data_IF_046075314598
#
_entry.id   IF_046075314598
#
_cell.length_a   1.000
_cell.length_b   1.000
_cell.length_c   1.000
_cell.angle_alpha   90.00
_cell.angle_beta   90.00
_cell.angle_gamma   90.00
#
_symmetry.space_group_name_H-M   'P 1'
#
loop_
_entity.id
_entity.type
_entity.pdbx_description
1 polymer ?
#
# COMPACT_ATOMS: atom_id res chain seq x y z
N UNK A 1 -16.17 36.22 29.73
CA UNK A 1 -16.86 35.33 30.92
C UNK A 1 -15.88 34.28 31.44
N UNK A 2 -15.32 33.95 32.48
CA UNK A 2 -14.44 32.86 32.67
C UNK A 2 -15.80 31.49 33.01
N UNK A 3 -14.73 30.19 32.48
CA UNK A 3 -15.57 28.99 32.08
C UNK A 3 -15.77 28.14 33.70
N UNK A 4 -16.68 27.36 33.81
CA UNK A 4 -16.95 27.04 35.22
C UNK A 4 -15.99 26.04 35.61
N UNK A 5 -16.14 26.02 36.79
CA UNK A 5 -15.00 25.21 37.65
C UNK A 5 -15.86 23.70 37.60
N UNK A 6 -16.06 22.79 36.87
CA UNK A 6 -16.34 21.49 37.05
C UNK A 6 -15.68 20.75 36.10
N UNK A 7 -15.19 20.95 35.18
CA UNK A 7 -14.39 20.24 33.71
C UNK A 7 -13.22 19.61 34.07
N UNK A 8 -12.65 18.93 35.70
CA UNK A 8 -11.47 18.48 35.55
C UNK A 8 -12.00 17.15 36.06
N UNK A 9 -12.26 16.30 34.87
CA UNK A 9 -12.31 14.69 34.71
C UNK A 9 -10.70 14.69 34.36
N UNK A 10 -10.57 13.87 35.78
CA UNK A 10 -9.16 13.19 35.81
C UNK A 10 -9.21 11.98 34.80
N UNK A 11 -8.83 12.37 33.30
CA UNK A 11 -8.29 11.79 32.30
C UNK A 11 -6.68 11.12 32.86
N UNK A 12 -6.54 10.23 33.52
CA UNK A 12 -4.60 10.17 33.75
C UNK A 12 -4.31 10.27 31.81
N UNK A 13 -3.27 11.06 31.35
CA UNK A 13 -2.94 11.31 29.64
C UNK A 13 -2.36 9.77 29.12
N UNK A 14 -2.60 8.66 29.99
CA UNK A 14 -2.33 7.53 29.17
C UNK A 14 -3.23 7.28 29.10
N UNK A 15 -4.56 7.05 29.40
CA UNK A 15 -5.56 6.47 29.08
C UNK A 15 -6.22 6.38 27.41
N UNK A 16 -6.41 7.49 27.41
CA UNK A 16 -6.47 6.97 25.61
C UNK A 16 -5.50 6.14 24.62
N UNK A 17 -4.05 5.90 24.79
CA UNK A 17 -2.99 5.34 24.72
C UNK A 17 -3.14 3.83 24.77
N UNK A 18 -4.06 3.09 26.04
CA UNK A 18 -4.16 1.96 26.48
C UNK A 18 -5.71 1.67 25.89
N UNK A 19 -6.46 2.26 26.10
CA UNK A 19 -7.80 2.43 24.70
C UNK A 19 -7.12 2.04 23.50
N UNK A 20 -6.44 3.32 22.91
CA UNK A 20 -6.47 2.58 21.44
C UNK A 20 -5.65 0.86 21.09
N UNK A 21 -4.65 0.70 22.16
CA UNK A 21 -3.98 -0.37 21.92
C UNK A 21 -4.89 -1.84 22.15
N UNK A 22 -5.46 -1.39 23.15
CA UNK A 22 -6.87 -2.54 22.93
C UNK A 22 -7.99 -3.01 22.02
N UNK A 23 -8.18 -1.89 21.39
CA UNK A 23 -9.18 -1.57 20.04
C UNK A 23 -7.76 -1.99 19.26
N UNK A 24 -6.89 -1.91 19.19
CA UNK A 24 -6.00 -2.53 18.03
C UNK A 24 -6.07 -3.89 18.61
N UNK A 25 -5.91 -4.74 19.32
CA UNK A 25 -6.00 -5.96 19.56
C UNK A 25 -7.29 -6.75 19.47
N UNK A 26 -8.14 -6.46 19.98
CA UNK A 26 -9.16 -6.68 19.72
C UNK A 26 -9.63 -7.10 18.25
N UNK A 27 -9.48 -5.84 17.46
CA UNK A 27 -9.85 -5.81 16.03
C UNK A 27 -8.95 -6.91 15.50
N UNK A 28 -7.65 -6.78 15.76
CA UNK A 28 -6.74 -8.03 15.25
C UNK A 28 -7.58 -9.54 15.60
N UNK A 29 -7.61 -9.62 16.76
CA UNK A 29 -8.22 -10.86 17.26
C UNK A 29 -9.32 -11.41 16.49
N UNK A 30 -10.30 -10.16 16.25
CA UNK A 30 -11.71 -10.48 15.55
C UNK A 30 -11.38 -10.73 14.01
N UNK A 31 -10.37 -10.32 13.54
CA UNK A 31 -10.11 -10.83 12.04
C UNK A 31 -9.43 -12.17 12.27
N UNK A 32 -8.37 -11.99 12.85
CA UNK A 32 -7.66 -13.87 13.33
C UNK A 32 -8.94 -14.84 13.53
N UNK A 33 -9.80 -14.48 14.19
CA UNK A 33 -11.12 -15.47 14.31
C UNK A 33 -12.01 -15.73 13.12
N UNK A 34 -12.28 -15.02 12.51
CA UNK A 34 -13.24 -14.98 11.20
C UNK A 34 -12.04 -15.53 9.65
N UNK A 35 -10.62 -15.62 10.17
CA UNK A 35 -9.96 -15.88 9.29
C UNK A 35 -9.41 -17.51 9.54
N UNK A 36 -9.79 -18.08 10.54
CA UNK A 36 -9.57 -19.27 10.94
C UNK A 36 -11.47 -19.76 10.83
N UNK A 37 -12.36 -19.38 10.33
CA UNK A 37 -13.71 -20.02 9.24
C UNK A 37 -13.01 -20.14 8.12
N UNK A 38 -13.55 -21.68 7.34
CA UNK A 38 -13.36 -21.55 5.85
C UNK A 38 -14.68 -20.90 5.55
N UNK A 39 -14.98 -19.85 5.45
CA UNK A 39 -15.68 -18.99 4.52
C UNK A 39 -15.19 -19.16 2.84
N UNK A 40 -15.98 -19.74 2.39
CA UNK A 40 -15.98 -19.72 0.70
C UNK A 40 -15.63 -18.60 0.36
N UNK A 41 -15.01 -18.31 -0.32
CA UNK A 41 -15.05 -17.06 -0.93
C UNK A 41 -15.71 -16.30 -1.57
N UNK A 42 -16.61 -15.65 -0.37
CA UNK A 42 -18.01 -14.53 -1.01
C UNK A 42 -17.33 -13.68 -0.94
N UNK A 43 -17.48 -12.82 -1.80
CA UNK A 43 -17.94 -11.52 -2.31
C UNK A 43 -18.04 -10.78 -1.47
N UNK A 44 -17.29 -10.06 -0.94
CA UNK A 44 -17.56 -8.58 0.20
C UNK A 44 -19.47 -8.26 -0.22
N UNK A 45 -20.01 -7.80 0.81
CA UNK A 45 -21.28 -7.30 0.31
C UNK A 45 -21.64 -6.32 -0.49
N UNK A 46 -20.38 -5.26 -0.47
CA UNK A 46 -20.54 -3.83 -0.96
C UNK A 46 -20.06 -4.58 -2.78
N UNK A 47 -19.61 -5.72 -3.11
CA UNK A 47 -19.25 -6.53 -4.39
C UNK A 47 -20.77 -6.91 -4.61
N UNK A 48 -21.54 -7.57 -4.11
CA UNK A 48 -23.46 -8.30 -4.15
C UNK A 48 -24.44 -7.55 -3.92
N UNK A 49 -23.90 -6.43 -3.37
CA UNK A 49 -25.46 -5.43 -3.55
C UNK A 49 -25.42 -4.54 -4.64
N UNK A 50 -26.23 -4.63 -5.73
CA UNK A 50 -26.42 -3.77 -6.61
C UNK A 50 -26.81 -2.36 -5.94
N UNK A 51 -25.94 -1.42 -6.52
CA UNK A 51 -26.62 -0.28 -5.64
C UNK A 51 -28.26 -0.07 -5.58
N UNK A 52 -28.89 0.45 -4.49
CA UNK A 52 -29.86 0.61 -4.40
C UNK A 52 -30.57 1.40 -5.31
N UNK A 53 -31.65 0.84 -6.78
CA UNK A 53 -31.51 1.50 -7.66
C UNK A 53 -32.85 3.13 -7.33
N UNK A 54 -32.99 3.18 -5.93
CA UNK A 54 -34.07 4.19 -5.68
C UNK A 54 -33.39 5.12 -4.83
N UNK A 55 -31.85 5.50 -4.57
CA UNK A 55 -31.05 6.00 -2.71
C UNK A 55 -30.99 7.06 -4.04
N UNK A 56 -30.00 6.69 -5.21
CA UNK A 56 -29.52 7.73 -5.92
C UNK A 56 -30.26 8.54 -7.05
N UNK A 57 -31.19 7.66 -7.72
CA UNK A 57 -32.45 8.16 -8.34
C UNK A 57 -33.51 8.21 -8.05
N UNK A 58 -33.95 8.74 -6.82
CA UNK A 58 -35.62 8.78 -6.33
C UNK A 58 -35.28 10.41 -6.28
N UNK A 59 -34.42 11.16 -5.62
CA UNK A 59 -34.19 12.38 -5.90
C UNK A 59 -33.79 13.16 -7.27
N UNK A 60 -33.92 12.56 -8.44
CA UNK A 60 -33.54 13.03 -9.66
C UNK A 60 -34.33 12.61 -10.57
N UNK A 61 -35.70 13.48 -10.72
CA UNK A 61 -36.64 12.99 -11.35
C UNK A 61 -36.08 12.98 -13.03
N UNK A 62 -36.14 12.27 -13.79
CA UNK A 62 -35.47 12.11 -15.22
C UNK A 62 -35.83 13.46 -16.18
N UNK A 63 -37.39 13.44 -16.29
CA UNK A 63 -38.26 13.98 -16.85
C UNK A 63 -37.85 16.31 -16.19
N UNK A 64 -37.37 16.36 -15.52
CA UNK A 64 -36.91 17.81 -14.99
C UNK A 64 -35.30 17.95 -14.85
N UNK A 65 -34.24 16.80 -15.63
CA UNK A 65 -32.93 17.45 -15.68
C UNK A 65 -32.90 18.24 -16.92
N UNK A 66 -32.45 19.42 -16.61
CA UNK A 66 -31.97 20.20 -17.65
C UNK A 66 -31.25 19.34 -18.57
N UNK A 67 -30.64 19.35 -19.72
CA UNK A 67 -29.52 18.99 -20.22
C UNK A 67 -28.24 19.37 -20.12
N UNK A 68 -27.65 18.54 -19.03
CA UNK A 68 -26.39 18.99 -18.76
C UNK A 68 -25.37 18.45 -19.54
N UNK A 69 -25.17 19.31 -20.59
CA UNK A 69 -24.53 19.11 -21.40
C UNK A 69 -22.66 19.51 -21.07
N UNK A 70 -21.69 18.81 -21.59
CA UNK A 70 -20.36 18.90 -21.04
C UNK A 70 -20.36 19.61 -21.89
N UNK A 71 -19.60 20.78 -20.67
CA UNK A 71 -19.20 22.20 -21.16
C UNK A 71 -17.93 22.01 -22.03
N UNK A 72 -17.59 22.52 -23.05
CA UNK A 72 -16.66 22.45 -23.89
C UNK A 72 -15.71 23.50 -23.99
N UNK A 73 -15.54 24.22 -22.61
CA UNK A 73 -14.67 24.95 -22.40
C UNK A 73 -13.28 24.46 -22.92
N UNK A 74 -12.72 24.97 -23.68
CA UNK A 74 -11.51 24.73 -23.55
C UNK A 74 -10.55 25.76 -23.37
N UNK A 75 -10.61 25.49 -22.09
CA UNK A 75 -9.90 26.50 -20.78
C UNK A 75 -8.00 26.05 -21.26
N UNK A 76 -7.44 27.23 -21.74
CA UNK A 76 -5.56 26.94 -21.73
C UNK A 76 -5.27 26.15 -20.35
N UNK A 77 -4.89 24.85 -20.32
CA UNK A 77 -3.69 24.57 -19.49
C UNK A 77 -3.13 24.94 -19.15
N UNK A 78 -2.95 25.88 -18.40
CA UNK A 78 -1.60 26.36 -17.50
C UNK A 78 -2.17 26.22 -16.41
N UNK A 79 -1.97 24.79 -15.51
CA UNK A 79 -1.35 24.33 -14.52
C UNK A 79 -2.09 22.75 -14.06
N UNK A 80 -0.72 22.17 -14.11
CA UNK A 80 -1.27 20.58 -13.62
C UNK A 80 -1.89 19.84 -15.13
N UNK A 81 -1.12 18.86 -15.67
CA UNK A 81 -1.99 17.63 -16.33
C UNK A 81 -3.05 17.27 -15.58
N UNK A 82 -4.17 17.53 -15.72
CA UNK A 82 -5.70 16.59 -15.48
C UNK A 82 -6.09 15.85 -16.45
N UNK A 83 -4.60 15.20 -16.83
CA UNK A 83 -5.01 14.46 -18.28
C UNK A 83 -3.95 12.82 -17.65
N UNK A 84 -3.26 12.78 -16.49
CA UNK A 84 -2.54 11.56 -16.02
C UNK A 84 -2.97 10.11 -16.79
N UNK A 85 -4.49 10.20 -16.57
CA UNK A 85 -4.73 8.65 -16.99
C UNK A 85 -5.51 8.67 -18.32
N UNK A 86 -5.31 10.22 -19.22
CA UNK A 86 -5.97 10.18 -20.48
C UNK A 86 -4.40 10.55 -21.37
N UNK A 87 -3.19 10.03 -20.98
CA UNK A 87 -2.11 9.99 -21.48
C UNK A 87 -1.47 8.73 -22.52
N UNK A 88 -1.62 9.36 -24.03
CA UNK A 88 -1.33 8.20 -24.44
C UNK A 88 -0.05 7.65 -24.46
N UNK A 89 0.38 5.93 -24.77
CA UNK A 89 1.42 5.64 -24.35
C UNK A 89 3.16 6.18 -24.48
N UNK A 90 3.61 7.34 -25.98
CA UNK A 90 4.19 7.58 -25.80
C UNK A 90 4.54 9.14 -24.97
N UNK A 91 3.56 10.23 -24.87
CA UNK A 91 3.63 10.90 -23.82
C UNK A 91 3.97 10.32 -22.62
N UNK A 92 3.44 9.29 -21.97
CA UNK A 92 3.58 8.58 -21.04
C UNK A 92 5.17 8.38 -20.73
N UNK A 93 5.80 8.06 -22.01
CA UNK A 93 7.19 7.52 -21.96
C UNK A 93 7.94 8.98 -21.61
N UNK A 94 7.78 9.81 -22.25
CA UNK A 94 7.93 10.79 -22.26
C UNK A 94 8.14 11.67 -20.86
N UNK A 95 7.29 11.25 -20.12
CA UNK A 95 6.81 12.32 -19.16
C UNK A 95 7.51 11.23 -17.77
N UNK A 96 7.82 10.22 -18.00
CA UNK A 96 8.96 8.96 -17.21
C UNK A 96 10.31 9.31 -17.38
N UNK A 97 10.53 9.78 -18.89
CA UNK A 97 12.28 10.32 -19.06
C UNK A 97 12.39 11.80 -18.40
N UNK A 98 11.56 12.37 -18.85
CA UNK A 98 11.62 13.79 -18.34
C UNK A 98 11.75 13.84 -16.37
N UNK A 99 10.77 13.04 -16.22
CA UNK A 99 11.18 12.54 -14.61
C UNK A 99 11.99 11.94 -14.18
N UNK A 100 12.77 11.31 -15.16
CA UNK A 100 14.05 10.56 -14.65
C UNK A 100 14.78 11.66 -14.86
N UNK A 101 15.35 12.26 -15.75
CA UNK A 101 15.99 13.77 -16.37
C UNK A 101 16.10 14.93 -15.10
N UNK A 102 15.13 14.40 -14.44
CA UNK A 102 14.68 16.09 -13.44
C UNK A 102 14.04 16.85 -13.98
N UNK A 103 13.94 17.38 -15.29
CA UNK A 103 12.83 18.22 -15.90
C UNK A 103 11.93 18.48 -15.63
N UNK A 104 11.06 17.38 -15.20
CA UNK A 104 10.03 17.61 -14.35
C UNK A 104 9.41 17.02 -13.75
N UNK A 105 8.72 17.70 -12.00
CA UNK A 105 8.95 17.18 -11.29
C UNK A 105 7.46 16.13 -11.34
N UNK A 106 7.89 14.66 -10.42
CA UNK A 106 6.50 13.59 -10.71
C UNK A 106 5.49 14.09 -10.56
N UNK A 107 4.63 13.02 -10.83
CA UNK A 107 3.20 14.20 -11.53
C UNK A 107 2.44 13.99 -10.11
N UNK A 108 2.38 13.00 -9.05
CA UNK A 108 2.05 12.90 -7.75
C UNK A 108 2.79 13.84 -6.80
N UNK A 109 4.05 14.39 -6.98
CA UNK A 109 4.65 15.84 -6.36
C UNK A 109 4.53 17.27 -6.65
N UNK A 110 3.29 17.43 -7.85
CA UNK A 110 3.17 18.61 -8.58
C UNK A 110 2.09 19.24 -7.83
N UNK A 111 2.50 19.62 -6.12
CA UNK A 111 2.19 20.70 -5.43
C UNK A 111 3.14 21.86 -5.31
N UNK A 112 2.19 22.99 -5.82
CA UNK A 112 2.49 24.20 -6.01
C UNK A 112 4.11 24.74 -5.33
N UNK A 113 4.39 25.42 -6.52
CA UNK A 113 5.88 26.16 -6.28
C UNK A 113 5.42 27.03 -4.64
N UNK A 114 6.31 27.29 -4.18
CA UNK A 114 6.17 28.00 -2.53
C UNK A 114 7.45 26.66 -2.06
N UNK A 115 8.91 27.23 -1.81
CA UNK A 115 9.19 26.60 -0.95
C UNK A 115 9.28 27.43 0.43
N UNK A 116 8.85 26.98 0.87
CA UNK A 116 8.48 27.03 2.84
C UNK A 116 9.28 26.44 3.34
N UNK A 117 9.62 27.24 4.30
CA UNK A 117 10.32 26.51 6.01
C UNK A 117 9.39 25.18 6.20
N UNK A 118 8.26 25.21 5.73
CA UNK A 118 7.27 23.99 6.28
C UNK A 118 7.62 22.89 5.36
N UNK A 119 8.07 23.23 4.06
CA UNK A 119 7.93 21.94 3.27
C UNK A 119 9.13 21.39 3.37
N UNK A 120 10.46 21.88 3.54
CA UNK A 120 11.81 21.70 4.59
C UNK A 120 11.12 21.01 5.77
N UNK A 121 10.33 21.44 6.76
CA UNK A 121 10.55 20.50 7.99
C UNK A 121 10.01 19.08 8.02
N UNK A 122 8.67 19.24 7.14
CA UNK A 122 8.00 18.18 6.81
C UNK A 122 8.84 16.72 5.90
N UNK A 123 9.59 17.43 4.85
CA UNK A 123 10.82 16.31 4.37
C UNK A 123 11.76 15.93 5.05
N UNK A 124 11.70 16.59 6.05
CA UNK A 124 13.00 16.04 6.98
C UNK A 124 12.38 14.76 7.98
N UNK A 125 10.86 15.17 8.62
CA UNK A 125 10.38 14.47 9.98
C UNK A 125 10.03 12.98 8.88
N UNK A 126 9.66 13.13 7.31
CA UNK A 126 9.36 12.10 6.36
C UNK A 126 10.60 11.07 6.31
N UNK A 127 11.66 11.55 6.60
CA UNK A 127 13.32 11.24 6.07
C UNK A 127 13.21 10.66 7.26
N UNK A 128 12.84 11.07 8.32
CA UNK A 128 12.92 10.24 9.86
C UNK A 128 11.73 9.12 9.78
N UNK A 129 10.92 9.28 9.79
CA UNK A 129 9.67 8.33 9.97
C UNK A 129 10.49 7.39 8.83
N UNK A 130 10.42 7.35 7.58
CA UNK A 130 10.72 6.43 6.60
C UNK A 130 12.43 5.51 6.59
N UNK A 131 13.23 6.27 7.52
CA UNK A 131 14.40 5.49 8.19
C UNK A 131 13.95 4.72 9.50
N UNK A 132 12.97 5.15 10.15
CA UNK A 132 12.31 3.90 11.47
C UNK A 132 11.86 3.09 10.82
N UNK A 133 10.88 3.21 10.00
CA UNK A 133 10.05 2.15 9.23
C UNK A 133 11.28 1.20 8.31
N UNK A 134 12.04 1.64 7.90
CA UNK A 134 13.11 0.82 7.27
C UNK A 134 14.12 -0.13 8.22
N UNK A 135 14.30 0.56 9.47
CA UNK A 135 14.75 -0.22 10.34
C UNK A 135 14.23 -1.14 11.22
N UNK A 136 12.55 -0.85 11.56
CA UNK A 136 12.10 -2.19 11.94
C UNK A 136 11.84 -3.06 10.61
N UNK A 137 11.57 -2.88 9.57
CA UNK A 137 11.25 -3.78 8.37
C UNK A 137 12.48 -4.31 8.53
N UNK A 138 14.39 -4.47 8.61
CA UNK A 138 14.84 -5.25 8.48
C UNK A 138 15.48 -5.67 9.77
N UNK A 139 14.83 -5.84 11.03
CA UNK A 139 14.57 -6.44 11.93
C UNK A 139 13.44 -7.36 12.01
N UNK A 140 12.25 -6.74 11.78
CA UNK A 140 11.15 -7.62 12.31
C UNK A 140 10.41 -8.24 10.64
N UNK A 141 10.71 -8.22 9.36
CA UNK A 141 9.97 -8.77 8.54
C UNK A 141 11.37 -9.38 7.48
N UNK A 142 10.43 -10.58 7.35
CA UNK A 142 11.50 -11.78 6.56
C UNK A 142 12.06 -10.76 5.10
N UNK A 143 13.02 -11.15 4.72
CA UNK A 143 13.68 -10.87 3.49
C UNK A 143 12.53 -10.28 2.44
N UNK A 144 12.50 -9.22 1.56
CA UNK A 144 11.78 -8.62 0.60
C UNK A 144 11.75 -9.86 -0.14
N UNK A 145 10.19 -10.26 -1.08
CA UNK A 145 10.55 -10.86 -2.58
C UNK A 145 11.64 -10.41 -3.62
N UNK A 146 11.59 -9.24 -3.94
CA UNK A 146 12.50 -8.53 -4.51
C UNK A 146 13.87 -8.43 -3.93
N UNK A 147 14.42 -8.44 -2.78
CA UNK A 147 15.44 -8.66 -2.51
C UNK A 147 16.26 -10.13 -2.91
N UNK A 148 14.67 -10.89 -2.38
CA UNK A 148 15.35 -12.71 -3.00
C UNK A 148 15.64 -13.33 -4.30
N UNK A 149 15.09 -11.93 -5.38
CA UNK A 149 14.75 -12.24 -7.17
C UNK A 149 15.73 -11.58 -7.28
N UNK A 150 16.86 -10.21 -6.79
CA UNK A 150 17.75 -9.43 -7.17
C UNK A 150 19.06 -10.05 -6.48
N UNK A 151 18.98 -10.56 -5.60
CA UNK A 151 20.25 -11.91 -5.17
C UNK A 151 20.32 -12.69 -6.17
N UNK A 152 21.92 -13.02 -6.71
CA UNK A 152 21.99 -14.04 -7.68
C UNK A 152 21.19 -15.29 -6.97
N UNK A 153 20.76 -15.87 -7.99
CA UNK A 153 20.03 -17.71 -7.53
C UNK A 153 21.33 -18.12 -7.52
N UNK A 154 21.36 -19.15 -6.19
CA UNK A 154 22.26 -19.95 -6.12
C UNK A 154 22.29 -20.94 -6.94
N UNK A 155 23.28 -21.22 -8.10
CA UNK A 155 23.73 -21.87 -9.14
C UNK A 155 23.25 -23.50 -8.69
N UNK A 156 22.48 -24.10 -9.44
CA UNK A 156 22.02 -25.43 -8.68
C UNK A 156 23.43 -26.27 -8.66
N UNK A 157 23.49 -26.31 -6.79
CA UNK A 157 24.77 -27.64 -6.87
C UNK A 157 25.06 -28.34 -7.80
N UNK A 158 25.68 -28.64 -8.82
CA UNK A 158 25.70 -29.98 -9.80
C UNK A 158 26.32 -31.34 -8.64
N UNK A 159 25.43 -31.78 -8.54
CA UNK A 159 25.68 -33.80 -7.79
C UNK A 159 26.72 -33.98 -8.76
N UNK A 160 28.06 -33.88 -7.90
CA UNK A 160 29.07 -34.85 -8.20
C UNK A 160 28.88 -36.47 -8.08
N UNK A 161 28.87 -37.01 -9.21
CA UNK A 161 28.49 -38.64 -9.97
C UNK A 161 29.52 -39.46 -8.39
N UNK A 162 28.51 -40.19 -8.07
CA UNK A 162 28.62 -41.11 -6.76
C UNK A 162 29.59 -42.06 -7.26
N UNK A 163 30.91 -42.10 -8.00
CA UNK A 163 31.75 -43.48 -8.08
C UNK A 163 32.37 -44.27 -6.83
N UNK A 164 32.36 -44.87 -6.21
CA UNK A 164 32.97 -45.92 -5.66
C UNK A 164 32.82 -46.95 -4.36
N UNK A 165 32.48 -47.83 -3.89
CA UNK A 165 33.64 -48.69 -4.13
C UNK A 165 33.03 -50.14 -4.08
N UNK A 166 32.54 -51.32 -4.81
CA UNK A 166 32.27 -52.65 -4.51
C UNK A 166 33.26 -53.07 -4.14
N UNK A 167 33.87 -53.88 -3.01
CA UNK A 167 34.85 -54.94 -2.55
C UNK A 167 34.07 -56.01 -1.84
N UNK A 168 33.31 -57.01 -2.59
CA UNK A 168 34.11 -58.60 -1.98
C UNK A 168 33.50 -58.57 -0.57
N UNK A 169 32.71 -59.65 0.18
CA UNK A 169 32.66 -60.44 0.70
C UNK A 169 31.81 -61.63 0.67
N UNK A 170 32.43 -63.00 0.06
CA UNK A 170 31.24 -64.04 -0.11
C UNK A 170 32.35 -65.06 -0.13
N UNK A 171 32.95 -66.03 0.87
CA UNK A 171 33.29 -67.08 0.74
C UNK A 171 33.82 -67.15 2.54
N UNK A 172 33.05 -67.85 2.80
CA UNK A 172 32.98 -69.07 4.04
C UNK A 172 31.95 -70.06 3.91
N UNK A 173 32.16 -71.42 3.76
CA UNK A 173 31.74 -72.49 3.46
C UNK A 173 32.44 -73.68 3.44
N UNK A 174 32.65 -74.51 4.20
CA UNK A 174 33.77 -75.91 4.90
C UNK A 174 34.70 -76.04 5.35
N UNK A 175 34.73 -76.89 6.18
CA UNK A 175 35.80 -77.04 7.43
C UNK A 175 34.80 -78.00 9.00
#
# INVERSE_FOLDING_TARGET
MPLPAGAASEHDDNDGVREFIERAKSGREQQIEESKQPKALKRDDWMLAPPSSSDLFSSIDPTKLKNRQFSRSTTDKKSAPSNLWTETPQERQQRLADEVSGKRKRAENAVTAGDDEDTIKRRKRDQELKAQVEAHNKSTRAESLVAMHSAPTPTRRTLHPVYGITREIWGSVAG
#
